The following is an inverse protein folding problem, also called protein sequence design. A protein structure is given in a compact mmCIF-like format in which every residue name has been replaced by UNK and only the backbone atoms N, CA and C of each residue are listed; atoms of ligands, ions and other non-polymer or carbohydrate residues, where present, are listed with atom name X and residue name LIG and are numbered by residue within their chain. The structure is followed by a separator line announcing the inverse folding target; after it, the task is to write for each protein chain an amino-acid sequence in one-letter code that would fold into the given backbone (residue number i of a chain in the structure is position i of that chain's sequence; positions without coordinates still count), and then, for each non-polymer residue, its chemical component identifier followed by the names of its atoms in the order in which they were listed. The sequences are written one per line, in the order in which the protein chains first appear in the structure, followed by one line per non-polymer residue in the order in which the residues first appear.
data_IF_235029960674
#
_entry.id   IF_235029960674
#
_cell.length_a   1.000
_cell.length_b   1.000
_cell.length_c   1.000
_cell.angle_alpha   90.00
_cell.angle_beta   90.00
_cell.angle_gamma   90.00
#
_symmetry.space_group_name_H-M   'P 1'
#
loop_
_entity.id
_entity.type
_entity.pdbx_description
1 polymer ?
#
# COMPACT_ATOMS: atom_id res chain seq x y z
N UNK A 1 -27.45 -42.46 -2.80
CA UNK A 1 -26.03 -42.70 -3.99
C UNK A 1 -25.46 -41.09 -3.11
N UNK A 2 -24.45 -41.55 -2.58
CA UNK A 2 -23.45 -40.79 -2.20
C UNK A 2 -22.75 -40.48 -3.37
N UNK A 3 -22.98 -39.13 -4.00
CA UNK A 3 -22.26 -38.62 -4.88
C UNK A 3 -20.75 -38.50 -4.58
N UNK A 4 -19.93 -39.59 -4.73
CA UNK A 4 -18.26 -39.10 -4.94
C UNK A 4 -17.84 -38.01 -5.82
N UNK A 5 -17.86 -36.98 -5.49
CA UNK A 5 -17.11 -36.11 -6.14
C UNK A 5 -15.73 -36.18 -7.04
N UNK A 6 -15.04 -35.94 -7.88
CA UNK A 6 -13.95 -36.06 -8.61
C UNK A 6 -12.80 -35.51 -7.71
N UNK A 7 -11.61 -36.43 -7.95
CA UNK A 7 -11.10 -34.88 -7.35
C UNK A 7 -10.47 -34.18 -7.72
N UNK A 8 -11.03 -33.23 -9.19
CA UNK A 8 -11.09 -32.05 -9.71
C UNK A 8 -12.40 -31.72 -9.25
N UNK A 9 -13.25 -31.91 -8.69
CA UNK A 9 -14.56 -31.68 -8.15
C UNK A 9 -14.21 -30.71 -6.60
N UNK A 10 -13.68 -31.61 -5.82
CA UNK A 10 -12.71 -31.20 -4.84
C UNK A 10 -12.32 -30.05 -4.82
N UNK A 11 -11.20 -30.44 -5.43
CA UNK A 11 -10.01 -28.93 -5.83
C UNK A 11 -11.07 -27.34 -6.11
N UNK A 12 -12.02 -27.91 -7.17
CA UNK A 12 -12.32 -26.36 -7.51
C UNK A 12 -13.44 -26.44 -5.87
N UNK A 13 -14.17 -26.75 -5.17
CA UNK A 13 -14.91 -26.75 -3.99
C UNK A 13 -14.23 -26.04 -3.09
N UNK A 14 -12.75 -26.25 -3.10
CA UNK A 14 -11.54 -25.98 -1.83
C UNK A 14 -11.40 -24.73 -2.53
N UNK A 15 -11.14 -24.42 -3.87
CA UNK A 15 -10.67 -23.14 -4.57
C UNK A 15 -11.95 -21.75 -4.30
N UNK A 16 -13.10 -22.15 -4.65
CA UNK A 16 -14.81 -21.69 -4.03
C UNK A 16 -14.65 -21.05 -2.73
N UNK A 17 -14.39 -21.87 -1.40
CA UNK A 17 -14.15 -21.57 -0.38
C UNK A 17 -13.56 -21.10 0.12
N UNK A 18 -12.07 -21.01 -0.44
CA UNK A 18 -10.91 -19.87 0.09
C UNK A 18 -11.11 -18.68 -0.80
N UNK A 19 -11.97 -18.95 -1.92
CA UNK A 19 -12.35 -17.09 -2.63
C UNK A 19 -13.37 -16.82 -1.62
N UNK A 20 -14.35 -17.29 -1.30
CA UNK A 20 -15.23 -16.42 -0.44
C UNK A 20 -15.11 -16.46 0.84
N UNK A 21 -13.68 -17.22 1.71
CA UNK A 21 -13.24 -16.92 2.86
C UNK A 21 -12.62 -15.66 2.59
N UNK A 22 -11.65 -15.69 1.47
CA UNK A 22 -11.00 -14.28 1.67
C UNK A 22 -11.77 -13.05 1.17
N UNK A 23 -12.88 -13.18 0.38
CA UNK A 23 -13.80 -12.05 0.14
C UNK A 23 -14.02 -11.59 1.79
N UNK A 24 -15.18 -12.68 2.50
CA UNK A 24 -15.39 -12.04 3.93
C UNK A 24 -14.59 -11.35 4.89
N UNK A 25 -13.12 -11.87 4.71
CA UNK A 25 -11.84 -11.48 4.96
C UNK A 25 -11.44 -9.99 4.95
N UNK A 26 -11.31 -9.92 3.76
CA UNK A 26 -11.28 -8.13 3.22
C UNK A 26 -11.79 -7.52 3.34
N UNK A 27 -13.51 -7.60 3.39
CA UNK A 27 -14.42 -7.04 3.64
C UNK A 27 -14.42 -6.32 5.29
N UNK A 28 -14.38 -7.40 6.13
CA UNK A 28 -14.13 -7.22 7.49
C UNK A 28 -12.59 -6.11 7.54
N UNK A 29 -11.74 -6.54 6.93
CA UNK A 29 -10.70 -5.50 6.74
C UNK A 29 -10.92 -4.26 6.50
N UNK A 30 -11.98 -3.96 5.05
CA UNK A 30 -12.03 -2.70 5.00
C UNK A 30 -12.95 -2.15 6.00
N UNK A 31 -14.15 -2.77 6.26
CA UNK A 31 -14.81 -1.79 7.73
C UNK A 31 -14.09 -1.43 8.47
N UNK A 32 -12.94 -1.85 9.41
CA UNK A 32 -12.14 -1.87 10.70
C UNK A 32 -11.37 -0.56 9.96
N UNK A 33 -10.78 -0.47 8.82
CA UNK A 33 -10.17 0.33 8.48
C UNK A 33 -11.04 1.58 8.15
N UNK A 34 -12.08 1.77 8.11
CA UNK A 34 -13.32 2.53 7.50
C UNK A 34 -13.76 3.24 8.85
N UNK A 35 -13.52 2.12 10.01
CA UNK A 35 -14.26 2.48 11.29
C UNK A 35 -12.58 3.38 11.94
N UNK A 36 -11.97 3.03 11.91
CA UNK A 36 -10.84 3.90 12.43
C UNK A 36 -10.72 5.23 11.19
N UNK A 37 -10.17 5.46 10.03
CA UNK A 37 -10.80 6.68 9.19
C UNK A 37 -11.36 7.47 9.85
N UNK A 38 -13.16 7.21 9.91
CA UNK A 38 -14.13 7.88 10.40
C UNK A 38 -14.04 8.48 11.81
N UNK A 39 -13.41 7.79 12.95
CA UNK A 39 -12.74 8.27 14.38
C UNK A 39 -11.67 9.71 13.69
N UNK A 40 -10.88 9.24 13.17
CA UNK A 40 -10.06 10.16 13.03
C UNK A 40 -10.42 11.43 12.58
N UNK A 41 -11.44 10.93 11.69
CA UNK A 41 -12.41 12.28 11.05
C UNK A 41 -12.93 12.68 11.96
N UNK A 42 -13.65 12.55 12.58
CA UNK A 42 -13.99 12.91 14.20
C UNK A 42 -13.34 13.83 14.97
N UNK A 43 -12.19 13.00 15.18
CA UNK A 43 -11.16 14.05 16.26
C UNK A 43 -10.62 15.15 15.58
N UNK A 44 -10.09 15.34 14.20
CA UNK A 44 -9.80 16.17 13.36
C UNK A 44 -10.91 17.21 13.61
N UNK A 45 -12.16 16.93 13.30
CA UNK A 45 -13.05 18.09 13.08
C UNK A 45 -13.63 18.87 14.37
N UNK A 46 -13.20 17.68 15.37
CA UNK A 46 -13.59 18.14 16.94
C UNK A 46 -12.22 19.18 17.45
N UNK A 47 -11.25 19.34 16.59
CA UNK A 47 -9.85 19.94 17.25
C UNK A 47 -9.38 21.30 16.58
N UNK A 48 -9.98 21.16 15.53
CA UNK A 48 -9.81 22.18 14.19
C UNK A 48 -10.77 23.22 14.83
N UNK A 49 -12.16 22.90 15.58
CA UNK A 49 -13.19 23.61 15.97
C UNK A 49 -12.64 24.48 16.87
N UNK A 50 -11.62 24.14 18.27
CA UNK A 50 -11.16 24.50 19.12
C UNK A 50 -9.69 25.25 19.14
N UNK A 51 -9.31 25.19 17.80
CA UNK A 51 -7.52 26.18 17.18
C UNK A 51 -8.38 27.49 17.30
N UNK A 52 -7.69 28.47 17.33
CA UNK A 52 -7.43 29.59 16.66
C UNK A 52 -6.87 29.44 15.09
N UNK A 53 -7.74 30.70 14.35
CA UNK A 53 -7.09 30.91 12.66
C UNK A 53 -5.54 30.74 13.14
N UNK A 54 -4.72 30.29 11.95
CA UNK A 54 -3.35 30.05 11.75
C UNK A 54 -2.60 29.16 12.40
N UNK A 55 -3.14 28.73 13.78
CA UNK A 55 -2.84 27.85 14.76
C UNK A 55 -2.41 26.27 13.82
N UNK A 56 -0.97 25.99 13.44
CA UNK A 56 -0.78 24.50 13.40
C UNK A 56 -0.90 23.48 14.52
N UNK A 57 -1.45 22.82 14.21
CA UNK A 57 -1.07 21.55 15.91
C UNK A 57 -0.63 20.42 15.05
N UNK A 58 0.63 20.29 15.35
CA UNK A 58 1.58 18.80 14.84
C UNK A 58 0.55 17.86 15.10
N UNK A 59 -0.15 17.65 16.33
CA UNK A 59 -0.83 16.60 16.25
C UNK A 59 -2.03 15.91 15.19
N UNK A 60 -2.19 17.48 14.81
CA UNK A 60 -3.80 17.07 13.67
C UNK A 60 -2.93 17.02 12.10
N UNK A 61 -1.36 17.24 11.73
CA UNK A 61 -1.18 16.63 11.00
C UNK A 61 -0.46 15.07 10.58
N UNK A 62 -0.31 14.43 11.67
CA UNK A 62 0.32 13.19 12.06
C UNK A 62 -1.07 12.27 11.81
N UNK A 63 -2.17 12.91 12.26
CA UNK A 63 -3.42 12.11 11.75
C UNK A 63 -4.36 12.60 11.16
N UNK A 64 -4.12 13.75 10.29
CA UNK A 64 -4.21 13.47 8.23
C UNK A 64 -3.15 12.68 7.69
N UNK A 65 -1.91 12.61 7.79
CA UNK A 65 -1.24 11.69 7.62
C UNK A 65 -1.49 10.33 7.51
N UNK A 66 -1.88 9.64 8.53
CA UNK A 66 -2.38 8.70 9.39
C UNK A 66 -3.88 8.22 8.24
N UNK A 67 -5.17 9.24 8.08
CA UNK A 67 -6.00 9.10 7.36
C UNK A 67 -5.58 8.84 5.87
N UNK A 68 -4.18 9.54 5.52
CA UNK A 68 -3.73 9.38 4.06
C UNK A 68 -3.60 7.72 3.97
N UNK A 69 -2.88 7.45 4.80
CA UNK A 69 -2.25 5.68 5.25
C UNK A 69 -3.47 5.30 4.87
N UNK A 70 -4.36 5.34 5.70
CA UNK A 70 -5.42 4.14 5.59
C UNK A 70 -6.45 4.26 4.15
N UNK A 71 -6.80 5.26 3.56
CA UNK A 71 -7.29 5.90 2.45
C UNK A 71 -6.71 4.75 1.42
N UNK A 72 -5.52 4.65 1.37
CA UNK A 72 -4.45 3.68 0.70
C UNK A 72 -4.59 2.57 0.76
N UNK A 73 -4.86 1.53 2.05
CA UNK A 73 -5.31 0.51 2.36
C UNK A 73 -6.30 0.28 2.13
N UNK A 74 -7.30 1.12 2.63
CA UNK A 74 -8.36 0.78 1.80
C UNK A 74 -8.82 0.75 0.53
N UNK A 75 -8.21 1.47 -0.73
CA UNK A 75 -8.53 1.04 -2.07
C UNK A 75 -7.46 0.48 -2.46
N UNK A 76 -6.54 -0.37 -1.37
CA UNK A 76 -5.58 -1.75 -2.00
C UNK A 76 -6.63 -2.99 -2.00
N UNK A 77 -7.46 -2.48 -0.57
CA UNK A 77 -8.41 -4.04 -0.08
C UNK A 77 -9.39 -3.70 -1.18
N UNK A 78 -10.34 -2.65 -1.29
CA UNK A 78 -11.28 -2.62 -2.46
C UNK A 78 -10.86 -3.46 -3.77
N UNK A 79 -9.64 -2.55 -3.89
CA UNK A 79 -9.06 -3.52 -5.85
C UNK A 79 -8.97 -5.04 -5.92
N UNK A 80 -8.99 -5.33 -4.11
CA UNK A 80 -8.68 -7.13 -4.25
C UNK A 80 -10.26 -7.56 -4.09
N UNK A 81 -10.85 -7.17 -3.55
CA UNK A 81 -12.68 -7.34 -3.08
C UNK A 81 -12.75 -7.35 -4.83
N UNK A 82 -12.66 -5.84 -5.22
CA UNK A 82 -13.28 -6.12 -7.31
C UNK A 82 -12.37 -7.43 -7.87
N UNK A 83 -11.10 -7.86 -7.82
CA UNK A 83 -10.48 -9.16 -8.58
C UNK A 83 -11.39 -10.58 -7.89
N UNK A 84 -11.39 -10.49 -7.04
CA UNK A 84 -12.32 -11.76 -6.37
C UNK A 84 -13.80 -12.19 -6.96
N UNK A 85 -14.19 -10.91 -6.74
CA UNK A 85 -16.04 -10.72 -7.40
C UNK A 85 -16.20 -11.02 -8.79
N UNK A 86 -14.93 -10.48 -9.82
CA UNK A 86 -14.40 -10.97 -11.03
C UNK A 86 -14.21 -12.30 -11.30
N UNK A 87 -13.44 -12.97 -10.63
CA UNK A 87 -13.52 -13.96 -10.22
C UNK A 87 -14.50 -15.17 -9.99
N UNK A 88 -15.31 -14.65 -8.95
CA UNK A 88 -16.61 -15.44 -8.49
C UNK A 88 -17.20 -15.50 -9.64
N UNK A 89 -18.07 -14.00 -10.63
CA UNK A 89 -18.54 -14.14 -11.37
C UNK A 89 -18.04 -14.91 -12.73
N UNK A 90 -16.77 -15.04 -12.73
CA UNK A 90 -16.06 -16.41 -14.00
C UNK A 90 -16.80 -17.17 -14.04
N UNK A 91 -16.61 -17.81 -12.66
CA UNK A 91 -16.72 -19.60 -12.28
C UNK A 91 -18.24 -19.45 -12.22
N UNK A 92 -19.34 -18.41 -11.68
CA UNK A 92 -20.59 -18.35 -11.88
C UNK A 92 -20.97 -19.13 -13.54
N UNK A 93 -20.44 -18.03 -14.39
CA UNK A 93 -20.82 -18.35 -15.47
C UNK A 93 -19.79 -19.81 -16.37
N UNK A 94 -18.80 -20.48 -15.74
CA UNK A 94 -18.53 -21.69 -16.17
C UNK A 94 -19.54 -22.76 -15.66
N UNK A 95 -19.79 -22.92 -14.42
CA UNK A 95 -20.41 -23.52 -13.72
C UNK A 95 -22.49 -23.63 -14.39
N UNK A 96 -22.61 -22.25 -14.85
CA UNK A 96 -23.78 -22.35 -15.29
C UNK A 96 -23.77 -23.12 -17.16
N UNK A 97 -22.64 -22.96 -18.01
CA UNK A 97 -22.42 -23.50 -18.93
C UNK A 97 -22.08 -25.15 -18.49
N UNK A 98 -21.55 -25.25 -17.69
CA UNK A 98 -21.73 -26.82 -17.45
C UNK A 98 -23.03 -27.22 -17.18
N UNK A 99 -23.49 -26.85 -16.48
CA UNK A 99 -25.23 -27.72 -16.24
C UNK A 99 -25.97 -27.38 -17.33
N UNK A 100 -25.61 -26.46 -18.47
CA UNK A 100 -26.30 -26.26 -19.54
C UNK A 100 -26.11 -27.54 -20.46
N UNK A 101 -24.45 -27.83 -20.40
CA UNK A 101 -23.89 -29.11 -21.23
C UNK A 101 -24.35 -30.13 -20.98
N UNK A 102 -24.45 -30.30 -19.54
CA UNK A 102 -24.75 -31.83 -18.84
C UNK A 102 -26.61 -32.26 -18.95
N UNK A 103 -27.48 -30.92 -19.29
CA UNK A 103 -28.95 -30.97 -19.67
C UNK A 103 -29.04 -30.93 -21.10
N UNK A 104 -27.99 -31.24 -22.17
CA UNK A 104 -28.31 -31.63 -23.37
C UNK A 104 -28.66 -30.20 -24.24
N UNK A 105 -28.57 -28.91 -23.67
CA UNK A 105 -29.03 -27.65 -24.07
C UNK A 105 -28.15 -27.18 -25.01
N UNK A 106 -28.52 -26.07 -25.92
CA UNK A 106 -27.22 -25.74 -26.63
C UNK A 106 -26.89 -24.65 -26.29
N UNK A 107 -25.34 -24.49 -26.27
CA UNK A 107 -24.54 -23.78 -25.94
C UNK A 107 -24.45 -21.89 -26.52
N UNK A 108 -25.51 -21.03 -25.73
CA UNK A 108 -25.59 -19.73 -26.22
C UNK A 108 -23.56 -19.45 -26.86
N UNK A 109 -24.10 -19.02 -28.13
CA UNK A 109 -22.63 -18.47 -28.39
C UNK A 109 -22.34 -17.17 -27.85
N UNK A 110 -21.74 -17.16 -26.90
CA UNK A 110 -20.69 -15.82 -26.75
C UNK A 110 -20.54 -14.83 -27.59
N UNK A 111 -21.06 -13.62 -26.98
CA UNK A 111 -20.59 -12.12 -27.07
C UNK A 111 -19.07 -12.22 -27.02
N UNK A 112 -18.35 -11.99 -27.19
CA UNK A 112 -16.52 -11.79 -26.69
C UNK A 112 -17.13 -11.13 -25.63
N UNK A 113 -16.74 -11.47 -24.31
CA UNK A 113 -16.83 -10.40 -23.26
C UNK A 113 -15.41 -9.47 -23.56
N UNK A 114 -16.05 -8.13 -23.73
CA UNK A 114 -14.58 -7.65 -23.59
C UNK A 114 -14.41 -7.27 -22.23
N UNK A 115 -13.41 -7.36 -21.63
CA UNK A 115 -12.98 -7.64 -20.31
C UNK A 115 -12.77 -5.90 -19.46
N UNK A 116 -13.88 -5.80 -19.05
CA UNK A 116 -14.05 -3.94 -18.36
C UNK A 116 -12.51 -3.89 -18.04
N UNK A 117 -12.58 -2.31 -18.46
CA UNK A 117 -11.10 -2.17 -18.10
C UNK A 117 -11.17 -1.94 -16.52
N UNK A 118 -9.81 -2.46 -15.82
CA UNK A 118 -9.67 -2.18 -14.40
C UNK A 118 -10.06 -0.11 -14.30
N UNK A 119 -11.24 0.12 -13.74
CA UNK A 119 -11.41 0.97 -13.10
C UNK A 119 -10.14 2.29 -12.71
N UNK A 120 -10.50 3.41 -13.40
CA UNK A 120 -9.49 4.33 -13.16
C UNK A 120 -8.81 4.44 -11.90
N UNK A 121 -9.76 4.62 -10.72
CA UNK A 121 -9.79 4.42 -9.31
C UNK A 121 -8.82 3.31 -8.99
N UNK A 122 -8.38 2.43 -9.36
CA UNK A 122 -7.95 0.74 -9.01
C UNK A 122 -6.34 1.01 -9.67
N UNK A 123 -6.41 1.34 -11.17
CA UNK A 123 -5.05 2.00 -11.28
C UNK A 123 -4.06 2.17 -10.59
N UNK A 124 -3.95 3.15 -9.78
CA UNK A 124 -3.00 3.29 -8.85
C UNK A 124 -2.39 2.07 -8.02
N UNK A 125 -3.46 1.04 -7.48
CA UNK A 125 -3.38 -0.14 -6.57
C UNK A 125 -2.70 -1.19 -7.74
N UNK A 126 -2.76 -1.28 -9.00
CA UNK A 126 -2.07 -2.25 -9.72
C UNK A 126 -1.10 -2.52 -9.16
N UNK A 127 0.04 -1.43 -9.33
CA UNK A 127 1.36 -1.48 -9.37
C UNK A 127 1.92 -2.01 -8.04
N UNK A 128 1.52 -1.95 -6.98
CA UNK A 128 2.07 -2.34 -5.77
C UNK A 128 1.68 -4.36 -5.59
N UNK A 129 0.65 -4.86 -6.21
CA UNK A 129 0.24 -6.30 -6.27
C UNK A 129 1.15 -6.94 -6.84
N UNK A 130 1.54 -7.05 -7.99
CA UNK A 130 2.38 -7.35 -8.77
C UNK A 130 3.85 -7.99 -8.49
N UNK A 131 4.46 -6.98 -7.58
CA UNK A 131 5.53 -7.34 -7.29
C UNK A 131 6.00 -8.23 -5.59
N UNK A 132 5.05 -8.87 -5.69
CA UNK A 132 5.15 -9.40 -4.15
C UNK A 132 5.29 -11.16 -4.42
N UNK A 133 5.24 -11.26 -5.69
CA UNK A 133 5.18 -12.64 -5.82
C UNK A 133 7.01 -12.70 -6.61
N UNK A 134 7.98 -12.47 -6.35
CA UNK A 134 9.10 -12.93 -6.73
C UNK A 134 10.10 -12.41 -5.35
N UNK A 135 9.69 -12.86 -3.99
CA UNK A 135 10.84 -12.97 -2.92
C UNK A 135 10.06 -14.05 -2.43
N UNK A 136 10.45 -15.32 -2.62
CA UNK A 136 11.10 -16.91 -1.96
C UNK A 136 12.13 -17.00 -1.60
N UNK A 137 12.30 -16.72 -0.01
CA UNK A 137 13.39 -17.63 0.91
C UNK A 137 14.79 -17.80 0.09
N UNK A 138 15.90 -17.10 0.74
CA UNK A 138 16.40 -17.94 1.69
C UNK A 138 17.18 -17.42 3.13
N UNK A 139 16.50 -18.26 3.82
CA UNK A 139 17.20 -17.60 5.40
C UNK A 139 18.23 -18.57 5.75
N UNK A 140 19.44 -17.55 6.14
CA UNK A 140 20.54 -17.77 7.10
C UNK A 140 21.52 -17.04 7.66
N UNK A 141 21.75 -16.20 8.64
CA UNK A 141 23.67 -16.40 9.06
C UNK A 141 24.41 -14.80 8.92
N UNK A 142 23.92 -14.73 10.75
CA UNK A 142 24.42 -14.12 10.96
C UNK A 142 26.51 -13.51 10.50
N UNK A 143 26.09 -11.98 11.67
CA UNK A 143 27.11 -11.35 12.25
C UNK A 143 28.34 -10.40 10.80
N UNK A 144 28.66 -9.40 11.15
CA UNK A 144 30.10 -8.51 11.27
C UNK A 144 30.45 -7.97 10.40
N UNK A 145 30.43 -6.94 10.82
CA UNK A 145 31.69 -5.68 10.82
C UNK A 145 32.72 -5.68 9.50
N UNK A 146 33.13 -4.26 9.01
CA UNK A 146 34.23 -3.99 9.07
C UNK A 146 35.15 -3.86 7.88
N UNK A 147 35.23 -2.46 7.31
CA UNK A 147 36.56 -1.94 6.52
C UNK A 147 37.56 -2.88 6.07
N UNK A 148 37.48 -2.46 5.15
CA UNK A 148 39.13 -2.70 3.71
C UNK A 148 39.46 -2.12 2.72
N UNK A 149 40.13 -1.33 2.77
CA UNK A 149 40.79 -0.49 1.80
C UNK A 149 41.25 -1.22 -0.06
N UNK A 150 40.68 -0.23 -0.52
CA UNK A 150 41.85 -0.51 -1.69
C UNK A 150 42.24 1.31 -2.26
N UNK A 151 43.34 1.41 -2.92
CA UNK A 151 44.67 1.28 -3.02
C UNK A 151 45.21 2.81 -3.48
N UNK A 152 46.81 3.32 -2.86
CA UNK A 152 47.33 3.84 -2.67
C UNK A 152 47.56 4.78 -4.65
N UNK A 153 47.70 6.00 -4.67
CA UNK A 153 48.22 6.73 -5.57
C UNK A 153 48.51 8.01 -5.66
N UNK A 154 50.06 8.36 -4.91
CA UNK A 154 50.85 9.62 -5.12
C UNK A 154 51.95 9.38 -5.79
N UNK A 155 52.84 10.30 -6.59
CA UNK A 155 53.20 11.78 -5.75
C UNK A 155 52.91 13.33 -6.43
N UNK A 156 52.82 14.31 -5.61
CA UNK A 156 53.72 15.26 -5.29
C UNK A 156 54.29 16.22 -6.44
N UNK A 157 54.39 17.82 -6.59
CA UNK A 157 55.24 18.78 -5.57
C UNK A 157 54.46 20.08 -5.66
N UNK A 158 54.71 20.45 -4.69
CA UNK A 158 55.07 22.10 -5.19
C UNK A 158 54.42 23.31 -4.76
N UNK A 159 54.81 24.08 -3.70
CA UNK A 159 54.89 25.69 -3.16
C UNK A 159 53.89 26.39 -2.82
N UNK A 160 53.87 26.42 -1.19
CA UNK A 160 54.19 28.21 -0.54
C UNK A 160 53.60 29.34 -1.31
N UNK A 161 52.91 29.70 -0.44
CA UNK A 161 53.34 31.45 0.10
C UNK A 161 51.58 31.13 0.15
N UNK A 162 51.28 32.36 1.56
CA UNK A 162 51.96 32.83 2.47
C UNK A 162 50.52 34.33 3.00
N UNK A 163 50.84 34.91 4.17
CA UNK A 163 50.23 35.92 4.74
C UNK A 163 49.60 35.68 5.93
N UNK A 164 49.77 36.33 6.74
CA UNK A 164 49.46 36.21 8.15
C UNK A 164 48.43 37.59 8.07
N UNK A 165 47.81 37.95 9.77
CA UNK A 165 47.33 38.69 10.35
C UNK A 165 45.68 39.46 10.47
N UNK A 166 45.54 39.12 10.93
CA UNK A 166 44.33 40.34 12.25
C UNK A 166 43.39 41.22 12.21
N UNK A 167 42.62 40.64 13.06
CA UNK A 167 41.79 41.81 14.43
C UNK A 167 41.00 42.71 13.86
N UNK A 168 39.78 42.73 14.64
CA UNK A 168 38.95 43.84 14.90
C UNK A 168 37.46 43.83 15.26
N UNK A 169 36.94 43.76 16.43
CA UNK A 169 36.33 44.79 17.27
C UNK A 169 35.08 45.29 16.09
N UNK A 170 33.88 45.28 16.25
CA UNK A 170 33.08 45.73 17.76
C UNK A 170 32.10 46.00 17.87
N UNK A 171 30.60 45.88 18.42
CA UNK A 171 29.35 46.30 18.70
C UNK A 171 29.00 45.89 19.85
N UNK A 172 28.49 47.13 20.46
CA UNK A 172 28.11 47.49 22.17
C UNK A 172 26.71 47.67 21.51
N UNK A 173 25.76 46.75 22.52
CA UNK A 173 24.02 47.02 22.48
C UNK A 173 24.19 48.34 23.65
N UNK A 174 23.19 49.69 23.76
CA UNK A 174 22.87 50.64 24.94
C UNK A 174 21.24 50.45 24.21
N UNK A 175 20.88 50.13 25.82
CA UNK A 175 19.45 50.62 26.18
C UNK A 175 19.75 51.54 27.28
N UNK A 176 18.81 52.16 27.76
CA UNK A 176 17.38 52.02 27.67
C UNK A 176 16.35 53.56 27.31
N UNK A 177 15.06 54.12 27.53
CA UNK A 177 14.43 54.69 27.38
C UNK A 177 13.01 54.07 27.84
N UNK A 178 12.71 53.89 29.01
CA UNK A 178 11.53 54.03 29.37
C UNK A 178 10.44 55.57 29.70
N UNK A 179 9.63 55.47 29.51
CA UNK A 179 8.82 56.94 29.70
C UNK A 179 7.74 56.25 30.62
#
# INVERSE_FOLDING_TARGET
MTHVLSSRDREIQDLCGQIMHDHMRLDDECDALNAEMRTLQRYIKKRDSLLPPGFLDPTLYEVRSRIMTLNRAIGQHEYRLYHLERIEMRLVKMFAKDARAEQGMPLIKEEEEEEDPIPDEYKCCCSTVVNKKEEGITSAGASGSGSGNKENVIPSDSKTSGGSKKSGLSGKRAAPGTS
#
